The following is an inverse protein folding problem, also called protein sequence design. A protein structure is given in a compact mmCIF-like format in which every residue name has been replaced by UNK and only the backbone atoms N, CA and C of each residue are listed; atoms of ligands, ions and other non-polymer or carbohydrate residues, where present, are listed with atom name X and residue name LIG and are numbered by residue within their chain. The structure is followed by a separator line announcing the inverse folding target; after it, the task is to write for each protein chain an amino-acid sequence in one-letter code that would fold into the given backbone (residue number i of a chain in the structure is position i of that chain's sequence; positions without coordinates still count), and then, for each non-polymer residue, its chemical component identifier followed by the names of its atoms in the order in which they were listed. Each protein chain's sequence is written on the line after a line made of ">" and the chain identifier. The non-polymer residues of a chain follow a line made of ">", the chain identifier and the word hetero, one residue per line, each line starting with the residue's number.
data_IF_313587772704
#
_entry.id   IF_313587772704
#
_cell.length_a   1.000
_cell.length_b   1.000
_cell.length_c   1.000
_cell.angle_alpha   90.00
_cell.angle_beta   90.00
_cell.angle_gamma   90.00
#
_symmetry.space_group_name_H-M   'P 1'
#
loop_
_entity.id
_entity.type
_entity.pdbx_description
1 polymer ?
#
# COMPACT_ATOMS: atom_id res chain seq x y z
N UNK A 1 -15.32 6.01 -0.35
CA UNK A 1 -15.88 4.51 -0.72
C UNK A 1 -17.09 4.42 -1.23
N UNK A 2 -18.06 5.19 -0.58
CA UNK A 2 -19.44 5.35 -0.59
C UNK A 2 -19.97 5.41 -1.85
N UNK A 3 -19.63 6.95 -2.66
CA UNK A 3 -20.02 7.26 -4.01
C UNK A 3 -19.91 6.51 -4.97
N UNK A 4 -18.99 5.34 -4.70
CA UNK A 4 -18.90 4.51 -6.14
C UNK A 4 -19.59 3.19 -5.48
N UNK A 5 -20.35 2.62 -4.38
CA UNK A 5 -20.96 2.10 -4.02
C UNK A 5 -22.19 2.02 -4.69
N UNK A 6 -22.67 3.26 -3.93
CA UNK A 6 -24.49 4.07 -4.31
C UNK A 6 -24.17 3.92 -5.80
N UNK A 7 -23.13 4.48 -6.78
CA UNK A 7 -23.59 4.88 -8.23
C UNK A 7 -24.09 2.89 -8.50
N UNK A 8 -22.93 2.27 -8.09
CA UNK A 8 -23.17 0.63 -8.44
C UNK A 8 -24.41 0.31 -7.89
N UNK A 9 -24.72 0.25 -7.24
CA UNK A 9 -26.07 -0.03 -6.14
C UNK A 9 -27.37 0.89 -7.19
N UNK A 10 -27.23 1.77 -7.37
CA UNK A 10 -28.19 2.70 -8.28
C UNK A 10 -28.11 2.06 -9.59
N UNK A 11 -27.10 1.63 -10.19
CA UNK A 11 -26.96 0.67 -12.01
C UNK A 11 -27.09 -1.05 -11.62
N UNK A 12 -27.76 -1.47 -10.26
CA UNK A 12 -28.19 -3.06 -10.36
C UNK A 12 -27.40 -3.65 -9.38
N UNK A 13 -26.41 -3.05 -8.93
CA UNK A 13 -25.16 -3.86 -8.54
C UNK A 13 -24.35 -4.72 -9.25
N UNK A 14 -24.01 -5.96 -8.51
CA UNK A 14 -22.96 -6.70 -9.56
C UNK A 14 -24.25 -7.85 -9.39
N UNK A 15 -24.20 -8.27 -10.69
CA UNK A 15 -24.83 -9.23 -11.24
C UNK A 15 -26.03 -9.92 -10.97
N UNK A 16 -26.87 -8.45 -10.45
CA UNK A 16 -28.08 -7.82 -9.75
C UNK A 16 -28.06 -7.85 -8.18
N UNK A 17 -26.89 -7.81 -7.75
CA UNK A 17 -26.90 -7.90 -5.76
C UNK A 17 -26.12 -6.71 -5.51
N UNK A 18 -26.87 -5.85 -4.26
CA UNK A 18 -26.17 -4.31 -4.05
C UNK A 18 -25.06 -5.01 -2.96
N UNK A 19 -24.01 -4.16 -3.08
CA UNK A 19 -23.22 -3.89 -2.32
C UNK A 19 -23.49 -3.11 -0.96
N UNK A 20 -22.62 -4.12 0.24
CA UNK A 20 -23.10 -3.36 1.51
C UNK A 20 -21.58 -3.08 1.62
N UNK A 21 -21.18 -2.12 2.29
CA UNK A 21 -20.05 -1.44 2.72
C UNK A 21 -19.87 -1.69 4.54
N UNK A 22 -19.02 -2.37 5.03
CA UNK A 22 -18.29 -2.43 6.32
C UNK A 22 -16.89 -1.88 6.04
N UNK A 23 -17.38 -0.32 7.16
CA UNK A 23 -16.14 0.06 7.16
C UNK A 23 -14.98 -0.07 8.90
N UNK A 24 -13.89 -0.61 9.35
CA UNK A 24 -13.06 -0.10 10.46
C UNK A 24 -12.06 0.95 10.00
N UNK A 25 -12.07 1.01 11.17
CA UNK A 25 -10.44 2.05 11.62
C UNK A 25 -9.51 1.30 12.41
N UNK A 26 -8.16 1.01 11.45
CA UNK A 26 -7.09 0.20 11.87
C UNK A 26 -6.44 1.58 12.91
N UNK A 27 -6.74 2.55 12.93
CA UNK A 27 -6.10 3.20 14.01
C UNK A 27 -4.13 4.04 13.48
N UNK A 28 -4.34 3.14 11.85
CA UNK A 28 -2.79 3.73 11.67
C UNK A 28 -1.59 2.25 12.46
N UNK A 29 -2.48 1.31 13.38
CA UNK A 29 -1.76 0.85 14.22
C UNK A 29 -1.95 -1.14 13.61
N UNK A 30 -0.45 -1.15 13.24
CA UNK A 30 -0.66 -2.76 13.17
C UNK A 30 -1.64 -3.94 14.39
N UNK A 31 -1.25 -3.32 15.21
CA UNK A 31 -2.36 -4.34 15.67
C UNK A 31 -3.88 -4.22 16.01
N UNK A 32 -4.42 -2.84 15.87
CA UNK A 32 -5.65 -2.59 15.86
C UNK A 32 -6.05 -2.97 14.49
N UNK A 33 -5.52 -2.92 13.29
CA UNK A 33 -5.58 -3.30 12.25
C UNK A 33 -5.96 -5.01 11.77
N UNK A 34 -4.79 -5.84 12.70
CA UNK A 34 -5.31 -7.00 12.79
C UNK A 34 -6.62 -7.53 13.35
N UNK A 35 -6.66 -6.86 14.28
CA UNK A 35 -7.95 -7.33 15.27
C UNK A 35 -9.33 -6.59 14.01
N UNK A 36 -9.51 -5.32 13.70
CA UNK A 36 -10.62 -5.44 13.08
C UNK A 36 -10.90 -6.14 11.47
N UNK A 37 -9.67 -6.48 11.27
CA UNK A 37 -9.39 -7.56 9.73
C UNK A 37 -10.32 -8.84 10.27
N UNK A 38 -9.67 -9.51 11.40
CA UNK A 38 -10.53 -10.80 12.20
C UNK A 38 -12.02 -10.45 12.20
N UNK A 39 -12.47 -9.18 13.18
CA UNK A 39 -13.75 -8.71 13.26
C UNK A 39 -14.52 -8.55 11.35
N UNK A 40 -14.26 -7.89 10.81
CA UNK A 40 -14.71 -7.99 9.53
C UNK A 40 -14.79 -9.52 8.75
N UNK A 41 -13.73 -10.42 9.09
CA UNK A 41 -13.44 -11.86 8.41
C UNK A 41 -14.46 -12.51 8.93
N UNK A 42 -14.56 -12.89 10.71
CA UNK A 42 -14.95 -13.86 11.17
C UNK A 42 -16.36 -13.92 11.76
N UNK A 43 -16.46 -12.71 11.79
CA UNK A 43 -18.03 -12.22 12.80
C UNK A 43 -18.60 -11.07 11.79
N UNK A 44 -18.32 -10.65 10.85
CA UNK A 44 -18.91 -9.58 9.56
C UNK A 44 -19.12 -10.11 8.49
N UNK A 45 -18.03 -11.29 8.76
CA UNK A 45 -18.66 -12.41 7.02
C UNK A 45 -17.72 -11.73 5.96
N UNK A 46 -17.44 -10.68 5.74
CA UNK A 46 -17.48 -10.04 4.56
C UNK A 46 -16.81 -10.77 3.86
N UNK A 47 -17.38 -10.72 2.08
CA UNK A 47 -16.75 -11.14 1.03
C UNK A 47 -15.20 -10.71 0.11
N UNK A 48 -15.38 -9.66 0.40
CA UNK A 48 -14.09 -9.61 -0.01
C UNK A 48 -13.31 -7.94 0.50
N UNK A 49 -12.29 -7.99 1.04
CA UNK A 49 -11.33 -6.61 1.62
C UNK A 49 -11.19 -5.61 0.69
N UNK A 50 -11.42 -4.49 0.40
CA UNK A 50 -11.05 -3.40 -0.13
C UNK A 50 -10.55 -2.37 0.97
N UNK A 51 -9.17 -1.82 0.46
CA UNK A 51 -8.83 -0.47 1.62
C UNK A 51 -7.34 -0.56 1.96
N UNK A 52 -6.78 -0.20 3.02
CA UNK A 52 -5.83 -0.27 3.66
C UNK A 52 -4.53 1.05 2.89
N UNK A 53 -4.30 1.60 3.95
CA UNK A 53 -3.37 3.01 3.65
C UNK A 53 -2.06 2.59 4.02
N UNK A 54 -2.03 2.78 5.54
CA UNK A 54 -0.64 2.40 5.90
C UNK A 54 0.19 0.60 5.21
N UNK A 55 1.28 1.15 4.51
CA UNK A 55 2.09 -0.63 3.95
C UNK A 55 2.52 -0.90 5.41
N UNK A 56 2.82 -0.74 6.76
CA UNK A 56 2.58 -1.47 7.62
C UNK A 56 1.93 -2.33 8.53
N UNK A 57 0.28 -1.42 8.41
CA UNK A 57 -0.87 -1.72 8.29
C UNK A 57 -1.52 -3.17 7.55
N UNK A 58 -1.06 -2.69 6.21
CA UNK A 58 -1.70 -3.66 5.12
C UNK A 58 -0.76 -5.14 5.38
N UNK A 59 0.53 -4.92 5.77
CA UNK A 59 1.46 -6.22 5.60
C UNK A 59 1.04 -6.89 7.05
N UNK A 60 0.41 -6.63 7.96
CA UNK A 60 0.07 -7.16 9.20
C UNK A 60 -0.87 -7.60 9.11
N UNK A 61 -1.99 -7.33 8.09
CA UNK A 61 -3.30 -7.70 7.92
C UNK A 61 -3.41 -9.00 6.70
N UNK A 62 -2.33 -9.21 5.94
CA UNK A 62 -2.27 -9.62 4.60
C UNK A 62 -2.50 -11.42 5.05
N UNK A 63 -1.53 -11.36 6.15
CA UNK A 63 -2.14 -12.93 6.73
C UNK A 63 -3.38 -13.04 7.35
N UNK A 64 -4.17 -12.50 7.74
CA UNK A 64 -5.58 -12.77 7.87
C UNK A 64 -6.56 -12.81 7.06
N UNK A 65 -6.09 -12.53 5.47
CA UNK A 65 -7.23 -12.49 4.55
C UNK A 65 -6.59 -13.92 4.03
N UNK A 66 -5.58 -14.29 4.01
CA UNK A 66 -5.01 -15.50 3.42
C UNK A 66 -5.63 -16.61 4.23
N UNK A 67 -5.32 -16.39 5.45
CA UNK A 67 -5.94 -17.50 6.53
C UNK A 67 -7.27 -17.63 6.18
N UNK A 68 -7.89 -17.02 6.39
CA UNK A 68 -9.91 -16.78 5.77
C UNK A 68 -10.11 -17.13 4.04
N UNK A 69 -9.35 -17.07 3.52
CA UNK A 69 -9.20 -17.13 2.10
C UNK A 69 -10.07 -16.14 1.27
N UNK A 70 -10.01 -14.91 1.84
CA UNK A 70 -10.96 -14.01 1.66
C UNK A 70 -10.08 -13.04 0.29
N UNK A 71 -10.18 -12.32 -0.61
CA UNK A 71 -9.85 -11.60 -1.53
C UNK A 71 -9.47 -10.44 -0.72
N UNK A 72 -8.07 -9.69 -1.03
CA UNK A 72 -8.16 -8.30 -0.18
C UNK A 72 -7.41 -7.64 -1.43
N UNK A 73 -7.93 -6.47 -1.43
CA UNK A 73 -7.66 -5.88 -2.59
C UNK A 73 -6.87 -4.18 -1.75
N UNK A 74 -5.96 -3.62 -2.15
CA UNK A 74 -5.23 -2.92 -1.67
C UNK A 74 -5.34 -1.70 -1.74
N UNK A 75 -5.51 -0.63 -1.43
CA UNK A 75 -6.11 0.82 -2.09
C UNK A 75 -5.25 1.50 -1.91
N UNK A 76 -3.76 1.36 -1.03
CA UNK A 76 -3.25 2.71 -1.32
C UNK A 76 -1.43 2.12 -0.82
N UNK A 77 -1.46 0.68 0.17
CA UNK A 77 -0.18 0.67 0.30
C UNK A 77 0.94 0.13 -0.64
N UNK A 78 1.90 0.72 -0.67
CA UNK A 78 3.45 1.54 -1.65
C UNK A 78 4.76 0.31 -1.42
N UNK A 79 4.54 -0.48 -0.09
CA UNK A 79 6.12 -1.62 0.28
C UNK A 79 6.27 -2.08 -0.70
N UNK A 80 6.72 -2.17 -1.32
CA UNK A 80 7.43 -3.47 -2.12
C UNK A 80 7.43 -4.71 -1.77
N UNK A 81 7.51 -5.47 -0.51
CA UNK A 81 7.45 -6.72 -0.26
C UNK A 81 6.12 -7.44 -0.32
N UNK A 82 5.08 -6.29 -0.44
CA UNK A 82 3.54 -6.34 -0.34
C UNK A 82 3.11 -7.83 -2.21
N UNK A 83 4.11 -7.49 -3.12
CA UNK A 83 3.72 -8.12 -3.85
C UNK A 83 5.51 -8.78 -4.70
N UNK A 84 6.57 -8.67 -3.73
CA UNK A 84 7.58 -9.47 -3.67
C UNK A 84 7.24 -10.76 -2.70
N UNK A 85 8.36 -10.38 -1.37
CA UNK A 85 8.88 -11.75 -1.16
C UNK A 85 7.54 -11.87 0.25
N UNK A 86 6.89 -10.93 0.16
CA UNK A 86 5.49 -11.12 1.49
C UNK A 86 4.18 -11.53 0.94
N UNK A 87 4.18 -11.46 -0.44
CA UNK A 87 2.75 -11.79 -2.09
C UNK A 87 2.65 -12.93 -0.98
N UNK A 88 1.01 -13.44 -1.20
CA UNK A 88 0.32 -14.39 -1.16
C UNK A 88 -0.76 -14.07 -1.66
N UNK A 89 -1.69 -15.32 -2.16
CA UNK A 89 -2.80 -15.32 -3.56
C UNK A 89 -4.29 -14.80 -2.90
N UNK A 90 -4.08 -14.36 -2.11
CA UNK A 90 -5.85 -13.41 -1.50
C UNK A 90 -5.06 -12.20 -1.40
N UNK A 91 -3.99 -11.46 -1.97
CA UNK A 91 -3.55 -10.05 -1.54
C UNK A 91 -3.62 -9.17 -3.05
N UNK A 92 -4.00 -8.58 -3.50
CA UNK A 92 -3.82 -7.88 -4.71
C UNK A 92 -3.58 -6.30 -4.35
N UNK A 93 -2.76 -5.77 -5.09
CA UNK A 93 -2.64 -4.01 -5.44
C UNK A 93 -2.41 -3.86 -6.57
N UNK A 94 -3.73 -3.02 -7.37
CA UNK A 94 -3.87 -2.58 -8.51
C UNK A 94 -3.49 -1.27 -9.08
N UNK A 95 -2.49 -0.51 -8.44
CA UNK A 95 -2.09 0.12 -8.49
C UNK A 95 -0.57 0.28 -8.48
N UNK A 96 0.33 1.40 -8.64
CA UNK A 96 1.72 1.75 -8.62
C UNK A 96 2.63 1.41 -7.28
N UNK A 97 3.47 1.00 -7.09
CA UNK A 97 4.72 0.61 -6.25
C UNK A 97 6.04 1.40 -6.38
N UNK A 98 6.36 1.63 -5.28
CA UNK A 98 7.37 2.66 -4.47
C UNK A 98 8.55 2.53 -6.17
N UNK A 99 9.39 1.29 -6.21
CA UNK A 99 9.97 1.21 -7.71
C UNK A 99 9.57 1.78 -8.92
N UNK A 100 8.00 1.85 -9.11
CA UNK A 100 7.73 2.30 -10.28
C UNK A 100 7.69 3.15 -10.61
N UNK A 101 7.57 4.29 -9.66
CA UNK A 101 8.25 5.67 -9.33
C UNK A 101 9.31 6.08 -9.65
N UNK A 102 10.09 5.12 -8.96
CA UNK A 102 11.48 5.52 -8.84
C UNK A 102 12.44 5.05 -10.30
N UNK A 103 11.90 4.35 -11.19
CA UNK A 103 12.43 3.89 -12.56
C UNK A 103 11.94 5.02 -13.32
N UNK A 104 10.38 5.88 -13.24
CA UNK A 104 10.09 6.79 -13.81
C UNK A 104 11.00 8.18 -13.67
N UNK A 105 11.04 8.55 -12.52
CA UNK A 105 11.76 9.64 -12.01
C UNK A 105 12.79 9.80 -12.12
N UNK A 106 13.84 8.32 -11.47
CA UNK A 106 15.47 8.45 -11.56
C UNK A 106 16.00 9.20 -12.69
N UNK A 107 15.43 9.02 -13.80
CA UNK A 107 16.50 9.25 -14.99
C UNK A 107 16.25 10.73 -15.56
N UNK A 108 15.08 11.58 -15.08
CA UNK A 108 15.09 12.68 -15.09
C UNK A 108 15.47 13.94 -13.97
N UNK A 109 15.75 13.35 -12.73
CA UNK A 109 16.51 13.71 -11.75
C UNK A 109 17.68 13.80 -12.08
N UNK A 110 18.55 12.51 -12.43
CA UNK A 110 19.46 12.56 -12.96
C UNK A 110 20.35 13.59 -13.84
N UNK A 111 19.53 13.54 -14.88
CA UNK A 111 19.46 14.29 -16.42
C UNK A 111 19.30 15.56 -16.25
N UNK A 112 17.96 16.18 -16.01
CA UNK A 112 18.23 17.37 -15.78
C UNK A 112 18.12 18.10 -14.63
N UNK A 113 18.11 18.03 -13.70
CA UNK A 113 18.30 18.49 -12.39
C UNK A 113 19.40 18.38 -11.76
N UNK A 114 20.20 17.24 -11.70
CA UNK A 114 21.45 17.02 -10.91
C UNK A 114 21.86 15.44 -10.95
N UNK A 115 23.71 15.64 -10.62
CA UNK A 115 24.21 13.91 -10.25
C UNK A 115 24.05 13.66 -8.52
N UNK A 116 24.21 14.62 -7.59
CA UNK A 116 24.00 14.47 -6.45
C UNK A 116 22.80 14.03 -5.50
N UNK A 117 22.35 13.80 -4.64
CA UNK A 117 21.25 13.54 -3.83
C UNK A 117 21.43 13.38 -2.68
N UNK A 118 20.94 14.02 -1.85
CA UNK A 118 20.02 13.56 -0.40
C UNK A 118 18.71 13.17 -0.11
N UNK A 119 18.34 12.00 0.09
CA UNK A 119 17.16 11.79 0.42
C UNK A 119 16.53 11.65 1.69
N UNK A 120 15.27 12.56 2.00
CA UNK A 120 14.56 12.24 3.23
C UNK A 120 13.31 11.90 3.19
N UNK A 121 13.43 10.72 4.07
CA UNK A 121 11.77 10.17 4.18
C UNK A 121 11.35 9.79 5.36
N UNK A 122 9.88 9.00 5.26
CA UNK A 122 8.94 9.15 6.40
C UNK A 122 9.79 7.59 7.18
N UNK A 123 9.99 7.55 8.65
CA UNK A 123 10.34 6.72 9.22
C UNK A 123 9.20 5.27 9.45
N UNK A 124 8.90 4.61 8.09
CA UNK A 124 8.19 3.52 8.06
C UNK A 124 8.38 2.42 6.87
N UNK A 125 7.46 1.47 6.82
CA UNK A 125 7.94 0.31 5.70
C UNK A 125 7.96 1.26 4.26
N UNK A 126 6.78 1.89 3.95
CA UNK A 126 6.86 2.85 2.92
C UNK A 126 7.55 3.55 2.40
N UNK A 127 8.64 4.59 3.48
CA UNK A 127 9.04 5.60 3.07
C UNK A 127 10.82 4.66 3.26
N UNK A 128 11.15 3.56 3.27
CA UNK A 128 12.10 3.10 3.64
C UNK A 128 12.30 2.49 1.96
N UNK A 129 11.62 1.46 1.92
CA UNK A 129 10.78 1.20 0.52
C UNK A 129 11.59 1.97 -0.32
N UNK A 130 10.44 3.28 -0.74
CA UNK A 130 10.78 4.33 -1.72
C UNK A 130 12.05 5.04 -1.43
N UNK A 131 12.81 5.02 -0.33
CA UNK A 131 14.30 5.52 -0.19
C UNK A 131 15.21 4.63 -0.92
N UNK A 132 14.68 3.09 -0.61
CA UNK A 132 15.81 2.46 -1.43
C UNK A 132 15.84 1.99 -2.97
N UNK A 133 14.31 1.89 -3.18
CA UNK A 133 13.65 2.30 -5.05
C UNK A 133 14.63 3.75 -5.54
N UNK A 134 14.82 4.52 -4.81
CA UNK A 134 14.95 6.27 -5.90
C UNK A 134 16.43 6.09 -5.17
N UNK A 135 17.33 5.75 -4.59
CA UNK A 135 18.94 5.13 -4.06
C UNK A 135 19.06 4.32 -5.35
N UNK A 136 19.15 2.90 -5.60
CA UNK A 136 19.40 2.58 -6.59
C UNK A 136 18.73 3.04 -7.99
N UNK A 137 18.00 3.64 -8.33
CA UNK A 137 17.30 4.57 -9.29
C UNK A 137 18.34 5.65 -9.63
N UNK A 138 18.61 6.27 -9.33
CA UNK A 138 19.99 7.54 -9.22
C UNK A 138 21.24 6.84 -9.42
N UNK A 139 21.40 5.58 -8.63
CA UNK A 139 22.61 5.29 -8.87
C UNK A 139 23.09 4.73 -10.39
N UNK A 140 21.76 3.92 -10.65
CA UNK A 140 21.43 3.45 -12.08
C UNK A 140 22.10 4.46 -13.48
N UNK A 141 21.37 5.73 -13.25
CA UNK A 141 20.90 6.51 -14.24
C UNK A 141 22.50 7.60 -13.99
N UNK A 142 23.63 6.84 -13.31
CA UNK A 142 24.72 8.29 -12.85
C UNK A 142 25.11 9.04 -11.94
N UNK A 143 23.63 9.12 -10.65
CA UNK A 143 24.05 9.90 -10.10
C UNK A 143 24.40 9.16 -8.61
N UNK A 144 24.33 9.78 -7.71
CA UNK A 144 25.64 9.67 -6.55
C UNK A 144 24.44 10.12 -5.10
N UNK A 145 23.70 9.07 -4.29
CA UNK A 145 23.20 9.56 -3.25
C UNK A 145 24.18 10.05 -1.96
N UNK A 146 24.24 10.96 -1.45
CA UNK A 146 25.36 11.42 -0.83
C UNK A 146 24.94 11.32 0.73
N UNK A 147 23.56 10.97 1.26
CA UNK A 147 23.29 10.60 2.58
C UNK A 147 21.73 10.24 2.39
N UNK A 148 20.80 10.10 3.26
CA UNK A 148 19.74 9.37 3.49
C UNK A 148 19.61 9.87 5.23
N UNK A 149 18.46 10.95 5.37
CA UNK A 149 17.93 11.23 6.79
C UNK A 149 16.18 10.72 7.11
N UNK A 150 15.77 10.02 7.68
CA UNK A 150 14.48 9.95 8.39
C UNK A 150 14.15 11.12 8.94
N UNK A 151 12.73 11.24 9.18
CA UNK A 151 11.63 12.57 9.24
C UNK A 151 10.75 11.41 10.45
N UNK A 152 10.87 11.68 11.24
CA UNK A 152 9.35 10.96 12.54
C UNK A 152 8.29 11.64 12.32
N UNK A 153 7.58 11.36 11.65
CA UNK A 153 5.89 12.33 12.30
C UNK A 153 5.55 11.89 12.96
N UNK A 154 5.39 13.23 14.03
CA UNK A 154 4.91 13.14 15.15
C UNK A 154 3.44 13.93 14.78
N UNK A 155 2.23 13.02 14.87
CA UNK A 155 0.97 13.13 15.16
C UNK A 155 0.33 14.17 16.56
#
# INVERSE_FOLDING_TARGET
>A
QEVAVDRINRQGGISGRPIELIVEDSEGKPAAGIRKTRKLLERDRVDAGQGGFMSNVCIACMPEYKRARVINMIGVCLDTTITTSKCNRYTFRPFDFAPAQAVAFSPYLVNEIGKKWYIVFVDYSWGQSTRDAYREGIQKNGGEVVGTRFHRITW
#
